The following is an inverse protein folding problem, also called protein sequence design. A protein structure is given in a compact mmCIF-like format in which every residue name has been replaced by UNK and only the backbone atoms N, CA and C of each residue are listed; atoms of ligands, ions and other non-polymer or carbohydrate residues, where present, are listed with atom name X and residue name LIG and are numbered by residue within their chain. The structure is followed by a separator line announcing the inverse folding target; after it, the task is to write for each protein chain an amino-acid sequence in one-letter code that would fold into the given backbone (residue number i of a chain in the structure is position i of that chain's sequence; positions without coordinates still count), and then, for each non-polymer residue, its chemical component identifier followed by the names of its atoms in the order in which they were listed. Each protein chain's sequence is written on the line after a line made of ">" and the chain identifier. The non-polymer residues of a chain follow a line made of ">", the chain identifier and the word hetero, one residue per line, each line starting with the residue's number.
data_IF_911046428280
#
_entry.id   IF_911046428280
#
_cell.length_a   1.000
_cell.length_b   1.000
_cell.length_c   1.000
_cell.angle_alpha   90.00
_cell.angle_beta   90.00
_cell.angle_gamma   90.00
#
_symmetry.space_group_name_H-M   'P 1'
#
loop_
_entity.id
_entity.type
_entity.pdbx_description
1 polymer ?
#
# COMPACT_ATOMS: atom_id res chain seq x y z
N UNK A 1 8.40 -24.24 22.18
CA UNK A 1 7.87 -25.03 23.63
C UNK A 1 6.54 -25.88 22.84
N UNK A 2 5.88 -26.95 23.24
CA UNK A 2 4.66 -27.64 22.64
C UNK A 2 4.39 -27.76 24.50
N UNK A 3 2.60 -27.63 24.17
CA UNK A 3 1.68 -27.59 25.62
C UNK A 3 1.27 -28.83 25.64
N UNK A 4 1.74 -29.83 26.77
CA UNK A 4 1.32 -31.07 26.99
C UNK A 4 -0.47 -30.91 27.43
N UNK A 5 -0.42 -30.45 28.94
CA UNK A 5 -1.43 -30.44 29.62
C UNK A 5 -1.33 -29.04 30.68
N UNK A 6 -2.56 -28.25 31.14
CA UNK A 6 -2.95 -27.51 31.87
C UNK A 6 -3.70 -28.00 32.82
N UNK A 7 -2.58 -28.11 34.24
CA UNK A 7 -3.61 -28.44 35.82
C UNK A 7 -3.59 -27.46 36.95
N UNK A 8 -4.81 -27.00 36.89
CA UNK A 8 -4.51 -25.71 37.75
C UNK A 8 -4.16 -24.42 37.83
N UNK A 9 -2.94 -24.16 38.31
CA UNK A 9 -1.99 -23.24 37.49
C UNK A 9 -0.94 -23.55 37.41
N UNK A 10 -0.64 -24.80 36.90
CA UNK A 10 0.63 -25.21 36.70
C UNK A 10 0.78 -26.09 35.19
N UNK A 11 1.43 -25.53 34.59
CA UNK A 11 1.80 -25.84 32.86
C UNK A 11 2.94 -26.78 32.46
N UNK A 12 2.68 -27.56 32.19
CA UNK A 12 3.46 -28.81 31.66
C UNK A 12 3.82 -28.78 29.81
N UNK A 13 5.34 -28.35 29.73
CA UNK A 13 5.58 -28.08 27.98
C UNK A 13 6.86 -28.76 28.00
N UNK A 14 6.78 -29.25 26.91
CA UNK A 14 7.96 -30.12 26.33
C UNK A 14 8.31 -29.45 24.93
N UNK A 15 10.00 -29.22 24.95
CA UNK A 15 10.94 -28.80 24.06
C UNK A 15 10.55 -29.07 22.60
N UNK A 16 9.60 -28.40 21.69
CA UNK A 16 9.23 -28.85 20.43
C UNK A 16 10.68 -28.68 19.60
N UNK A 17 10.52 -29.79 18.89
CA UNK A 17 11.29 -30.30 17.43
C UNK A 17 11.13 -29.45 16.38
N UNK A 18 9.86 -29.20 16.30
CA UNK A 18 8.84 -28.34 14.97
C UNK A 18 9.53 -26.86 14.94
N UNK A 19 10.45 -27.05 13.87
CA UNK A 19 10.96 -25.52 12.89
C UNK A 19 9.54 -24.65 12.90
N UNK A 20 8.49 -24.68 13.65
CA UNK A 20 7.17 -23.50 13.26
C UNK A 20 7.86 -22.33 12.86
N UNK A 21 8.51 -21.86 11.74
CA UNK A 21 8.34 -20.21 11.12
C UNK A 21 7.08 -19.46 11.58
N UNK A 22 7.01 -19.43 12.66
CA UNK A 22 6.03 -18.40 13.11
C UNK A 22 6.56 -17.23 13.23
N UNK A 23 7.13 -16.87 11.83
CA UNK A 23 7.57 -15.61 11.56
C UNK A 23 6.53 -13.97 12.14
N UNK A 24 7.06 -14.35 13.30
CA UNK A 24 6.31 -12.95 14.28
C UNK A 24 6.46 -11.71 13.32
N UNK A 25 5.04 -11.62 12.22
CA UNK A 25 4.80 -10.29 11.91
C UNK A 25 4.30 -9.07 12.87
N UNK A 26 5.61 -8.84 13.42
CA UNK A 26 5.27 -7.21 14.16
C UNK A 26 4.79 -6.67 12.85
N UNK A 27 2.99 -6.52 12.73
CA UNK A 27 2.91 -5.03 12.63
C UNK A 27 2.99 -4.41 13.31
N UNK A 28 4.20 -4.15 14.09
CA UNK A 28 4.64 -3.08 14.65
C UNK A 28 4.28 -1.71 13.57
N UNK A 29 3.28 -0.87 14.59
CA UNK A 29 2.91 0.31 13.39
C UNK A 29 4.09 1.10 12.28
N UNK A 30 3.88 0.21 11.19
CA UNK A 30 4.69 0.85 10.11
C UNK A 30 3.73 2.26 9.70
N UNK A 31 4.38 3.15 11.04
CA UNK A 31 3.73 4.61 10.74
C UNK A 31 3.87 4.84 8.92
N UNK A 32 3.15 4.82 8.30
CA UNK A 32 3.37 5.30 7.09
C UNK A 32 4.17 6.66 7.02
N UNK A 33 5.24 6.91 5.86
CA UNK A 33 6.04 7.77 6.01
C UNK A 33 5.25 9.24 6.20
N UNK A 34 5.31 9.94 7.23
CA UNK A 34 5.17 10.92 7.25
C UNK A 34 5.44 11.94 6.35
N UNK A 35 4.11 13.12 6.36
CA UNK A 35 3.94 14.03 5.15
C UNK A 35 5.74 14.61 5.07
N UNK A 36 5.55 14.89 6.41
CA UNK A 36 7.38 15.61 6.91
C UNK A 36 8.25 15.14 6.52
N UNK A 37 8.03 13.66 6.77
CA UNK A 37 9.67 12.72 5.99
C UNK A 37 9.43 12.83 4.80
N UNK A 38 8.59 12.11 3.81
CA UNK A 38 8.62 12.56 2.54
C UNK A 38 8.87 13.56 2.08
N UNK A 39 9.00 15.03 2.75
CA UNK A 39 9.93 16.18 2.51
C UNK A 39 10.89 16.31 2.61
N UNK A 40 11.24 15.82 3.80
CA UNK A 40 12.99 15.89 4.22
C UNK A 40 13.63 14.72 3.17
N UNK A 41 13.04 13.70 2.42
CA UNK A 41 13.78 13.30 1.55
C UNK A 41 14.00 13.66 0.47
N UNK A 42 12.71 14.34 -0.32
CA UNK A 42 12.89 15.21 -1.26
C UNK A 42 14.06 16.43 -1.04
N UNK A 43 14.17 16.45 -0.15
CA UNK A 43 15.40 17.84 0.22
C UNK A 43 16.59 17.36 0.05
N UNK A 44 16.36 16.06 0.47
CA UNK A 44 17.95 15.41 0.46
C UNK A 44 18.36 14.81 -1.04
N UNK A 45 17.30 14.56 -2.06
CA UNK A 45 17.31 13.73 -3.38
C UNK A 45 17.69 15.61 -3.72
N UNK A 46 16.95 16.86 -3.59
CA UNK A 46 17.89 18.32 -4.24
C UNK A 46 19.16 18.01 -3.90
N UNK A 47 19.28 18.22 -2.53
CA UNK A 47 20.97 18.07 -1.97
C UNK A 47 21.71 16.91 -2.88
N UNK A 48 21.43 16.16 -2.97
CA UNK A 48 22.30 14.99 -4.29
C UNK A 48 22.21 15.74 -5.89
N UNK A 49 21.27 15.68 -6.01
CA UNK A 49 21.06 16.66 -7.92
C UNK A 49 21.95 18.13 -7.94
N UNK A 50 22.81 18.61 -6.82
CA UNK A 50 23.21 19.47 -6.35
C UNK A 50 24.93 19.07 -6.34
N UNK A 51 24.69 17.56 -5.98
CA UNK A 51 26.22 17.61 -5.71
C UNK A 51 26.52 17.65 -4.19
N UNK A 52 25.58 18.14 -3.45
CA UNK A 52 25.93 18.11 -2.03
C UNK A 52 24.99 17.10 -1.37
N UNK A 53 26.90 16.74 -0.37
CA UNK A 53 26.60 15.69 1.02
C UNK A 53 26.64 15.93 2.09
N UNK A 54 25.60 15.86 2.90
CA UNK A 54 25.47 16.62 4.18
C UNK A 54 26.01 15.58 5.34
N UNK A 55 25.47 14.47 5.27
CA UNK A 55 25.07 13.49 6.75
C UNK A 55 26.05 12.15 5.48
N UNK A 56 26.72 11.35 7.19
CA UNK A 56 26.86 10.12 6.67
C UNK A 56 26.63 9.26 6.15
N UNK A 57 24.74 9.25 6.85
CA UNK A 57 23.83 8.33 6.28
C UNK A 57 23.75 8.63 4.59
N UNK A 58 23.78 9.85 4.73
CA UNK A 58 23.21 10.30 3.25
C UNK A 58 24.54 9.73 2.54
N UNK A 59 25.56 9.88 2.58
CA UNK A 59 27.04 9.01 2.23
C UNK A 59 26.64 7.33 2.08
N UNK A 60 26.30 6.67 2.52
CA UNK A 60 25.70 5.49 2.80
C UNK A 60 25.12 4.89 1.56
N UNK A 61 24.01 5.83 1.24
CA UNK A 61 23.09 5.80 0.55
C UNK A 61 23.61 6.07 -1.52
N UNK A 62 24.67 7.14 -1.32
CA UNK A 62 25.00 7.61 -2.51
C UNK A 62 25.06 6.49 -3.52
N UNK A 63 25.80 4.79 -3.25
CA UNK A 63 25.39 3.88 -4.48
C UNK A 63 23.97 3.96 -4.89
N UNK A 64 23.23 3.96 -4.24
CA UNK A 64 21.52 3.80 -5.02
C UNK A 64 21.45 4.76 -4.87
N UNK A 65 21.28 5.77 -5.01
CA UNK A 65 21.02 7.29 -6.06
C UNK A 65 21.88 7.49 -6.88
N UNK A 66 23.31 6.89 -7.00
CA UNK A 66 23.75 6.99 -8.33
C UNK A 66 23.62 5.77 -9.72
N UNK A 67 23.06 4.76 -8.65
CA UNK A 67 22.67 3.97 -9.35
C UNK A 67 21.28 4.36 -10.00
N UNK A 68 20.33 4.65 -8.87
CA UNK A 68 18.98 5.69 -9.72
C UNK A 68 18.86 6.27 -10.93
N UNK A 69 19.91 7.34 -10.52
CA UNK A 69 20.41 8.60 -11.76
C UNK A 69 20.86 7.80 -12.85
N UNK A 70 21.77 7.15 -12.89
CA UNK A 70 22.44 6.33 -14.30
C UNK A 70 20.96 5.50 -15.10
N UNK A 71 19.79 4.54 -14.22
CA UNK A 71 18.93 4.15 -14.70
C UNK A 71 17.64 5.10 -15.14
N UNK A 72 17.37 6.03 -14.34
CA UNK A 72 16.59 6.86 -14.43
C UNK A 72 16.63 8.30 -14.07
N UNK A 73 15.97 8.63 -12.87
CA UNK A 73 16.43 10.02 -12.44
C UNK A 73 16.11 10.20 -10.72
N UNK A 74 17.06 10.65 -10.07
CA UNK A 74 16.32 11.17 -9.02
C UNK A 74 15.39 12.42 -8.74
N UNK A 75 14.04 12.20 -8.36
CA UNK A 75 12.98 12.74 -8.19
C UNK A 75 13.51 14.21 -7.28
N UNK A 76 13.58 15.73 -7.82
CA UNK A 76 13.06 16.69 -6.37
C UNK A 76 11.76 16.89 -5.61
N UNK A 77 11.27 17.93 -5.05
CA UNK A 77 10.45 18.82 -4.84
C UNK A 77 9.45 18.85 -6.31
N UNK A 78 10.19 19.21 -7.27
CA UNK A 78 9.49 19.74 -8.28
C UNK A 78 9.28 18.70 -9.24
N UNK A 79 9.84 17.69 -9.15
CA UNK A 79 9.64 16.86 -10.22
C UNK A 79 8.70 15.62 -9.98
N UNK A 80 7.56 14.94 -10.62
CA UNK A 80 7.03 14.06 -10.65
C UNK A 80 7.35 12.67 -11.64
N UNK A 81 8.31 11.36 -11.01
CA UNK A 81 8.37 10.55 -11.76
C UNK A 81 7.75 9.86 -12.09
N UNK A 82 7.68 9.24 -13.25
CA UNK A 82 7.34 8.18 -13.68
C UNK A 82 8.24 7.26 -14.51
N UNK A 83 7.96 6.01 -14.40
CA UNK A 83 8.75 5.08 -15.09
C UNK A 83 8.06 4.05 -15.19
N UNK A 84 8.12 4.24 -16.76
CA UNK A 84 7.34 2.41 -17.73
C UNK A 84 8.45 1.46 -18.22
N UNK A 85 8.37 0.30 -17.08
CA UNK A 85 9.39 -0.86 -17.51
C UNK A 85 7.94 -2.03 -18.34
N UNK A 86 8.78 -2.83 -18.92
CA UNK A 86 8.22 -4.22 -20.11
C UNK A 86 8.97 -5.29 -19.20
N UNK A 87 8.16 -6.06 -18.32
CA UNK A 87 8.94 -7.22 -18.29
C UNK A 87 8.11 -8.38 -18.02
N UNK A 88 8.98 -9.62 -17.99
CA UNK A 88 7.69 -10.68 -18.52
C UNK A 88 6.37 -10.92 -17.30
N UNK A 89 6.49 -10.20 -16.38
CA UNK A 89 5.50 -10.31 -15.25
C UNK A 89 4.28 -9.24 -15.97
N UNK A 90 4.14 -8.48 -17.49
CA UNK A 90 3.59 -7.37 -17.91
C UNK A 90 4.38 -5.92 -17.89
N UNK A 91 3.35 -5.21 -18.00
CA UNK A 91 3.44 -3.93 -17.92
C UNK A 91 3.42 -2.77 -16.74
N UNK A 92 4.26 -2.81 -16.42
CA UNK A 92 4.73 -1.77 -15.25
C UNK A 92 4.71 -0.19 -15.30
N UNK A 93 3.66 0.23 -14.58
CA UNK A 93 4.01 1.83 -14.27
C UNK A 93 4.09 2.34 -13.33
N UNK A 94 5.36 3.19 -12.89
CA UNK A 94 5.68 3.17 -11.17
C UNK A 94 5.70 4.53 -10.97
N UNK A 95 5.17 5.16 -10.09
CA UNK A 95 4.58 6.22 -9.89
C UNK A 95 5.07 6.91 -8.28
N UNK A 96 5.76 8.06 -7.60
CA UNK A 96 6.62 8.19 -7.12
C UNK A 96 6.13 9.85 -6.59
N UNK A 97 5.13 9.95 -6.49
CA UNK A 97 4.61 11.05 -5.41
C UNK A 97 4.91 11.34 -4.26
N UNK A 98 5.46 10.66 -3.13
CA UNK A 98 6.10 10.58 -1.92
C UNK A 98 4.78 11.59 -0.84
N UNK A 99 4.00 11.07 -0.94
CA UNK A 99 2.80 11.24 -0.16
C UNK A 99 2.53 10.04 0.98
N UNK A 100 3.66 8.95 0.72
CA UNK A 100 3.28 7.84 1.82
C UNK A 100 1.62 6.89 1.33
N UNK A 101 2.18 5.68 2.31
CA UNK A 101 1.69 4.30 1.47
C UNK A 101 0.08 4.45 1.61
N UNK A 102 -0.63 5.12 2.89
CA UNK A 102 -1.96 5.14 2.56
C UNK A 102 -2.35 6.23 1.52
N UNK A 103 -1.90 7.33 0.90
CA UNK A 103 -2.12 8.03 0.14
C UNK A 103 -1.70 7.58 -1.05
N UNK A 104 -0.84 6.68 -1.21
CA UNK A 104 -0.74 6.05 -2.74
C UNK A 104 -1.67 4.56 -2.85
N UNK A 105 -2.05 4.18 -2.00
CA UNK A 105 -2.81 3.03 -1.73
C UNK A 105 -4.26 3.72 -2.32
N UNK A 106 -4.79 4.85 -1.75
CA UNK A 106 -5.70 5.60 -2.66
C UNK A 106 -5.92 6.39 -3.96
N UNK A 107 -4.35 6.95 -3.91
CA UNK A 107 -4.36 7.34 -5.75
C UNK A 107 -4.07 6.12 -6.63
N UNK A 108 -3.55 5.16 -6.39
CA UNK A 108 -3.58 4.15 -7.59
C UNK A 108 -5.07 3.43 -7.40
N UNK A 109 -5.78 3.29 -6.60
CA UNK A 109 -7.02 2.68 -6.70
C UNK A 109 -8.06 3.86 -7.28
N UNK A 110 -7.55 5.09 -7.41
CA UNK A 110 -7.97 5.92 -8.30
C UNK A 110 -8.05 6.05 -9.83
N UNK A 111 -6.60 5.95 -10.20
CA UNK A 111 -6.12 5.90 -11.07
C UNK A 111 -6.39 4.65 -11.83
N UNK A 112 -5.92 3.26 -11.03
CA UNK A 112 -6.65 1.83 -11.52
C UNK A 112 -8.34 1.66 -12.33
N UNK A 113 -9.07 2.54 -11.27
CA UNK A 113 -10.69 3.13 -11.74
C UNK A 113 -10.52 3.66 -12.89
N UNK A 114 -9.47 4.87 -13.41
CA UNK A 114 -9.80 5.59 -14.20
C UNK A 114 -9.17 4.73 -15.92
N UNK A 115 -8.42 3.97 -15.60
CA UNK A 115 -7.77 3.68 -16.64
C UNK A 115 -8.59 2.23 -17.10
N UNK A 116 -9.65 1.55 -16.29
CA UNK A 116 -10.93 0.73 -16.16
C UNK A 116 -12.15 1.13 -17.21
N UNK A 117 -12.18 2.22 -16.91
CA UNK A 117 -13.23 3.13 -17.56
C UNK A 117 -12.63 3.32 -19.21
N UNK A 118 -11.55 3.48 -19.52
CA UNK A 118 -10.95 4.02 -20.74
C UNK A 118 -10.81 2.69 -21.60
N UNK A 119 -10.14 1.75 -20.86
CA UNK A 119 -9.44 0.77 -21.35
C UNK A 119 -9.72 -0.81 -20.70
N UNK A 120 -9.99 -1.97 -21.34
CA UNK A 120 -10.75 -2.86 -20.58
C UNK A 120 -9.62 -3.91 -20.48
N UNK A 121 -9.02 -3.20 -19.59
CA UNK A 121 -7.56 -3.72 -18.61
C UNK A 121 -7.54 -5.02 -17.46
N UNK A 122 -6.87 -5.46 -16.96
CA UNK A 122 -6.88 -6.00 -15.75
C UNK A 122 -5.55 -5.56 -15.09
N UNK A 123 -5.73 -4.89 -13.62
CA UNK A 123 -4.89 -3.99 -13.21
C UNK A 123 -4.54 -5.01 -11.35
N UNK A 124 -3.21 -4.92 -11.38
CA UNK A 124 -2.63 -5.16 -9.80
C UNK A 124 -1.53 -3.92 -9.89
N UNK A 125 -2.43 -3.87 -8.14
CA UNK A 125 -1.42 -2.27 -7.53
C UNK A 125 -0.36 -2.98 -6.71
N UNK A 126 0.17 -2.29 -6.18
CA UNK A 126 1.49 -2.15 -5.26
C UNK A 126 1.81 -0.59 -4.55
N UNK A 127 2.02 -1.15 -3.46
CA UNK A 127 2.63 0.61 -2.61
C UNK A 127 3.45 0.60 -1.97
N UNK A 128 4.24 0.82 -1.84
CA UNK A 128 5.13 1.63 -0.24
C UNK A 128 5.04 2.96 -0.29
N UNK A 129 5.93 3.50 0.72
CA UNK A 129 6.39 5.03 1.39
C UNK A 129 6.57 5.87 0.57
N UNK A 130 6.96 5.97 -0.94
CA UNK A 130 7.68 6.76 -1.64
C UNK A 130 6.69 6.46 -3.04
N UNK A 131 6.27 5.69 -3.35
CA UNK A 131 5.61 5.49 -4.75
C UNK A 131 4.55 4.49 -4.90
N UNK A 132 4.11 3.88 -5.92
CA UNK A 132 3.18 2.60 -5.89
C UNK A 132 3.34 2.16 -7.57
N UNK A 133 3.18 1.36 -8.13
CA UNK A 133 2.74 0.43 -8.88
C UNK A 133 1.39 0.50 -9.93
N UNK A 134 1.40 0.14 -10.77
CA UNK A 134 -0.03 -0.53 -11.58
C UNK A 134 0.81 -1.21 -12.69
N UNK A 135 0.46 -2.50 -12.45
CA UNK A 135 0.95 -3.76 -13.54
C UNK A 135 -0.06 -4.16 -14.36
N UNK A 136 -0.18 -4.16 -15.87
CA UNK A 136 -1.08 -4.76 -16.52
C UNK A 136 -1.03 -5.71 -17.28
N UNK A 137 -1.68 -6.36 -17.77
CA UNK A 137 -1.42 -7.45 -18.80
C UNK A 137 -1.53 -7.20 -20.26
N UNK A 138 -1.96 -5.81 -20.56
CA UNK A 138 -1.45 -5.51 -21.34
C UNK A 138 -0.65 -4.21 -21.58
N UNK A 139 -0.27 -3.49 -22.79
CA UNK A 139 0.49 -2.67 -22.86
C UNK A 139 -0.25 -1.03 -22.31
N UNK A 140 -0.16 -0.21 -21.60
CA UNK A 140 -0.38 0.73 -21.16
C UNK A 140 0.37 1.87 -21.77
N UNK A 141 0.45 2.59 -22.65
CA UNK A 141 1.08 3.84 -22.91
C UNK A 141 0.65 5.12 -21.88
N UNK A 142 1.49 5.42 -21.41
CA UNK A 142 1.48 6.19 -19.95
C UNK A 142 1.44 7.68 -21.24
N UNK A 143 1.86 8.00 -22.06
CA UNK A 143 1.18 9.37 -22.75
C UNK A 143 -0.01 9.40 -23.05
N UNK A 144 -0.80 8.54 -23.91
CA UNK A 144 -2.17 8.21 -23.67
C UNK A 144 -2.91 8.12 -22.25
N UNK A 145 -2.40 8.08 -21.29
CA UNK A 145 -3.07 7.79 -19.68
C UNK A 145 -2.94 9.41 -19.39
N UNK A 146 -1.75 10.32 -19.59
CA UNK A 146 -1.76 11.51 -19.46
C UNK A 146 -2.52 12.57 -20.04
N UNK A 147 -2.84 11.96 -21.16
CA UNK A 147 -3.98 12.39 -22.19
C UNK A 147 -5.36 12.83 -21.79
N UNK A 148 -5.70 11.38 -21.45
CA UNK A 148 -7.00 11.05 -20.73
C UNK A 148 -7.29 11.93 -19.01
N UNK A 149 -5.90 12.91 -18.85
CA UNK A 149 -6.16 13.66 -17.74
C UNK A 149 -5.98 12.79 -16.38
N UNK A 150 -5.55 11.96 -16.11
CA UNK A 150 -6.02 10.56 -15.34
C UNK A 150 -5.81 11.15 -13.85
N UNK A 151 -4.70 12.07 -13.61
CA UNK A 151 -5.12 13.28 -12.53
C UNK A 151 -5.68 14.03 -12.09
N UNK A 152 -6.67 14.06 -13.34
CA UNK A 152 -7.84 15.45 -13.16
C UNK A 152 -8.20 15.16 -10.85
N UNK A 153 -8.80 16.60 -11.37
CA UNK A 153 -9.64 17.07 -9.77
C UNK A 153 -11.25 16.92 -10.78
N UNK A 154 -11.61 16.22 -11.90
CA UNK A 154 -12.94 16.92 -12.86
C UNK A 154 -13.38 15.36 -11.82
N UNK A 155 -14.92 15.23 -11.52
CA UNK A 155 -15.58 14.03 -11.49
C UNK A 155 -14.77 13.02 -10.07
N UNK A 156 -14.44 13.90 -9.31
CA UNK A 156 -13.17 13.03 -8.07
C UNK A 156 -13.93 12.42 -7.07
N UNK A 157 -15.26 13.60 -6.39
CA UNK A 157 -15.90 12.58 -5.98
C UNK A 157 -16.79 11.14 -5.76
N UNK A 158 -17.35 11.48 -7.03
CA UNK A 158 -17.78 10.11 -7.42
C UNK A 158 -16.88 8.98 -8.20
N UNK A 159 -15.78 9.48 -8.67
CA UNK A 159 -14.41 8.20 -8.95
C UNK A 159 -14.15 7.53 -7.70
N UNK A 160 -14.17 8.39 -6.58
CA UNK A 160 -13.83 7.89 -5.23
C UNK A 160 -15.33 7.40 -4.67
N UNK A 161 -16.17 6.79 -4.59
CA UNK A 161 -17.45 6.52 -4.61
C UNK A 161 -17.19 4.98 -5.07
N UNK A 162 -16.27 4.95 -6.71
CA UNK A 162 -16.15 3.77 -7.38
C UNK A 162 -15.03 3.13 -6.86
N UNK A 163 -14.20 3.87 -6.10
CA UNK A 163 -13.06 3.02 -5.67
C UNK A 163 -12.88 2.97 -4.13
N UNK A 164 -14.02 3.36 -3.40
CA UNK A 164 -14.41 3.30 -2.41
C UNK A 164 -15.35 2.60 -1.67
N UNK A 165 -15.58 1.32 -1.29
CA UNK A 165 -17.06 0.88 -1.09
C UNK A 165 -17.50 1.39 0.32
N UNK A 166 -18.32 2.51 0.05
CA UNK A 166 -18.65 2.92 1.61
C UNK A 166 -19.12 1.92 2.47
N UNK A 167 -20.23 1.12 1.90
CA UNK A 167 -20.76 0.19 2.57
C UNK A 167 -19.52 -0.96 3.20
N UNK A 168 -18.72 -1.30 2.53
CA UNK A 168 -17.67 -2.07 3.09
C UNK A 168 -16.91 -1.31 4.08
N UNK A 169 -16.70 -0.44 3.82
CA UNK A 169 -15.87 0.52 4.76
C UNK A 169 -16.54 0.88 6.14
N UNK A 170 -17.71 1.19 5.99
CA UNK A 170 -18.53 1.29 7.19
C UNK A 170 -18.80 0.04 7.89
N UNK A 171 -19.14 -1.15 7.00
CA UNK A 171 -18.81 -2.93 7.43
C UNK A 171 -17.87 -3.25 8.61
N UNK A 172 -16.59 -2.76 8.03
CA UNK A 172 -14.94 -2.36 8.53
C UNK A 172 -15.00 -1.81 9.71
N UNK A 173 -15.49 -0.99 9.59
CA UNK A 173 -15.32 0.08 10.89
C UNK A 173 -16.45 -0.33 11.99
N UNK A 174 -17.36 -0.85 11.62
CA UNK A 174 -18.43 -1.65 12.66
C UNK A 174 -17.98 -2.50 13.32
N UNK A 175 -17.31 -3.40 12.34
CA UNK A 175 -16.81 -4.45 13.03
C UNK A 175 -15.49 -4.46 13.96
N UNK A 176 -14.58 -3.44 14.22
CA UNK A 176 -13.70 -2.70 15.43
C UNK A 176 -14.72 -2.29 16.36
N UNK A 177 -15.71 -1.57 16.34
CA UNK A 177 -16.68 -1.00 17.36
C UNK A 177 -17.42 -2.06 17.50
N UNK A 178 -17.38 -2.93 17.02
CA UNK A 178 -18.93 -3.86 17.77
C UNK A 178 -17.57 -4.75 18.50
N UNK A 179 -16.72 -5.09 17.57
CA UNK A 179 -15.90 -6.20 18.89
C UNK A 179 -15.56 -5.31 20.24
N UNK A 180 -15.51 -3.71 19.82
CA UNK A 180 -15.05 -2.82 21.40
C UNK A 180 -16.55 -3.09 22.22
N UNK A 181 -17.00 -3.03 21.73
CA UNK A 181 -18.57 -2.70 22.06
C UNK A 181 -19.32 -4.18 22.65
N UNK A 182 -18.51 -4.91 22.63
CA UNK A 182 -18.67 -6.27 22.95
C UNK A 182 -19.88 -6.87 22.32
N UNK A 183 -20.40 -6.29 21.17
CA UNK A 183 -21.44 -7.15 20.42
C UNK A 183 -20.82 -8.60 19.52
N UNK A 184 -19.84 -8.82 19.14
CA UNK A 184 -19.07 -9.70 18.81
C UNK A 184 -18.34 -10.55 19.70
N UNK A 185 -18.59 -11.56 19.76
CA UNK A 185 -17.85 -12.92 20.58
C UNK A 185 -16.10 -12.72 20.21
N UNK A 186 -15.30 -12.54 20.92
CA UNK A 186 -13.86 -12.45 20.02
C UNK A 186 -13.30 -13.37 20.66
N UNK A 187 -13.78 -14.37 21.79
CA UNK A 187 -12.98 -15.51 22.21
C UNK A 187 -12.98 -16.11 23.52
N UNK A 188 -12.25 -16.69 24.07
CA UNK A 188 -11.41 -16.84 25.80
C UNK A 188 -10.06 -16.38 25.71
N UNK A 189 -10.12 -15.69 26.65
CA UNK A 189 -8.23 -15.55 26.64
C UNK A 189 -7.73 -16.91 26.30
N UNK A 190 -6.94 -16.98 25.12
CA UNK A 190 -6.06 -17.94 24.62
C UNK A 190 -6.03 -18.73 23.95
N UNK A 191 -7.93 -18.54 23.25
CA UNK A 191 -8.53 -18.92 22.28
C UNK A 191 -9.72 -18.13 21.51
N UNK A 192 -8.92 -17.55 20.66
CA UNK A 192 -9.51 -16.53 20.08
C UNK A 192 -10.47 -16.70 19.24
N UNK A 193 -11.73 -16.59 18.41
CA UNK A 193 -12.72 -17.38 17.47
C UNK A 193 -11.80 -16.53 16.15
N UNK A 194 -12.45 -17.47 15.61
CA UNK A 194 -11.60 -17.26 13.98
C UNK A 194 -12.15 -15.47 13.24
N UNK A 195 -11.07 -14.75 12.74
CA UNK A 195 -11.08 -13.78 11.78
C UNK A 195 -12.65 -13.80 11.36
N UNK A 196 -12.92 -15.04 10.58
CA UNK A 196 -13.81 -14.60 9.52
C UNK A 196 -15.25 -15.10 10.30
N UNK A 197 -15.33 -15.94 11.70
CA UNK A 197 -17.06 -15.60 12.26
C UNK A 197 -16.96 -14.18 12.83
N UNK A 198 -15.86 -13.43 13.20
CA UNK A 198 -15.72 -12.48 13.72
C UNK A 198 -16.68 -11.33 12.45
N UNK A 199 -16.11 -11.17 11.37
CA UNK A 199 -16.88 -10.80 9.97
C UNK A 199 -18.06 -10.99 9.73
N UNK A 200 -18.48 -12.21 9.61
CA UNK A 200 -19.69 -12.74 9.53
C UNK A 200 -20.12 -11.83 10.44
N UNK A 201 -20.63 -12.06 12.04
CA UNK A 201 -21.65 -11.69 12.60
C UNK A 201 -21.29 -9.89 12.75
N UNK A 202 -20.40 -9.27 12.50
CA UNK A 202 -20.02 -8.03 12.67
C UNK A 202 -21.29 -7.83 11.55
N UNK A 203 -20.87 -8.15 10.20
CA UNK A 203 -21.60 -7.73 8.89
C UNK A 203 -23.57 -8.01 9.15
N UNK A 204 -23.54 -9.15 9.47
CA UNK A 204 -24.73 -9.44 10.14
C UNK A 204 -25.62 -8.35 10.64
N UNK A 205 -25.04 -7.62 12.11
CA UNK A 205 -25.05 -6.48 12.82
C UNK A 205 -25.50 -5.34 12.63
N UNK A 206 -24.44 -5.00 11.34
CA UNK A 206 -24.17 -3.86 10.58
C UNK A 206 -25.45 -3.81 9.97
N UNK A 207 -25.71 -4.82 8.98
CA UNK A 207 -27.15 -4.87 8.43
C UNK A 207 -28.46 -4.62 9.11
N UNK A 208 -28.61 -5.73 10.13
CA UNK A 208 -29.86 -5.16 11.27
C UNK A 208 -29.97 -3.76 11.42
N UNK A 209 -28.82 -2.88 12.20
CA UNK A 209 -28.77 -1.44 12.52
C UNK A 209 -29.22 -0.79 11.53
N UNK A 210 -28.99 -0.99 10.14
CA UNK A 210 -29.34 -0.36 9.06
C UNK A 210 -30.59 -0.42 8.41
N UNK A 211 -31.14 -1.65 8.60
CA UNK A 211 -32.65 -1.54 8.14
C UNK A 211 -33.66 -1.39 9.26
N UNK A 212 -33.02 -2.02 10.77
CA UNK A 212 -33.86 -1.56 11.19
C UNK A 212 -33.83 -0.25 12.65
N UNK A 213 -32.72 0.12 12.77
CA UNK A 213 -32.60 0.52 14.10
C UNK A 213 -31.18 1.69 13.64
N UNK A 214 -31.61 2.87 12.43
CA UNK A 214 -30.73 4.04 11.71
C UNK A 214 -30.35 4.98 12.63
N UNK A 215 -30.50 4.94 13.52
CA UNK A 215 -30.35 6.43 14.78
C UNK A 215 -29.33 5.25 15.40
N UNK A 216 -28.97 4.14 15.27
CA UNK A 216 -27.99 3.24 16.37
C UNK A 216 -26.57 4.43 16.66
N UNK A 217 -26.27 4.52 17.66
CA UNK A 217 -25.35 5.30 18.33
C UNK A 217 -23.73 4.60 17.39
N UNK A 218 -23.83 2.92 17.83
CA UNK A 218 -22.67 2.44 16.83
C UNK A 218 -22.03 2.68 15.52
N UNK A 219 -23.46 2.40 15.02
CA UNK A 219 -24.06 2.64 13.13
C UNK A 219 -23.43 4.46 13.33
N UNK A 220 -23.87 5.28 13.72
CA UNK A 220 -23.74 6.50 13.55
C UNK A 220 -21.93 6.86 13.68
N UNK A 221 -21.40 6.27 14.35
CA UNK A 221 -19.74 6.44 15.35
C UNK A 221 -19.44 5.40 14.22
N UNK A 222 -20.02 4.45 13.44
CA UNK A 222 -18.91 3.85 12.20
C UNK A 222 -18.93 4.57 10.77
N UNK A 223 -20.35 4.71 10.67
CA UNK A 223 -20.32 6.49 9.31
C UNK A 223 -19.41 7.39 10.42
N UNK A 224 -19.60 8.22 11.16
CA UNK A 224 -18.32 9.28 11.54
C UNK A 224 -17.10 8.94 11.54
N UNK A 225 -16.81 7.47 12.15
CA UNK A 225 -15.34 7.64 11.90
C UNK A 225 -14.90 7.06 10.36
N UNK A 226 -16.10 6.45 9.57
CA UNK A 226 -16.04 6.43 8.39
C UNK A 226 -15.70 7.71 7.46
N UNK A 227 -16.70 9.12 8.34
CA UNK A 227 -15.96 10.53 7.99
C UNK A 227 -14.22 10.67 8.28
N UNK A 228 -13.73 9.64 9.15
CA UNK A 228 -12.60 10.41 8.93
C UNK A 228 -11.83 10.56 7.60
N UNK A 229 -12.57 9.49 6.56
CA UNK A 229 -12.27 9.04 4.96
C UNK A 229 -12.36 10.69 4.25
N UNK A 230 -13.51 11.11 4.95
CA UNK A 230 -13.24 12.81 4.47
C UNK A 230 -11.89 13.93 4.52
N UNK A 231 -11.26 13.45 5.54
CA UNK A 231 -10.03 13.99 5.74
C UNK A 231 -9.43 13.44 4.40
N UNK A 232 -9.12 11.74 4.28
CA UNK A 232 -8.64 11.24 3.33
C UNK A 232 -8.43 11.73 2.09
N UNK A 233 -10.06 12.26 1.51
CA UNK A 233 -10.59 12.59 0.12
C UNK A 233 -9.54 14.35 0.68
N UNK A 234 -9.65 15.11 1.45
CA UNK A 234 -8.70 16.57 1.32
C UNK A 234 -7.78 16.38 1.40
N UNK A 235 -7.14 15.18 1.71
CA UNK A 235 -5.50 14.83 1.62
C UNK A 235 -5.36 14.66 0.05
N UNK A 236 -6.41 13.45 -0.40
CA UNK A 236 -6.55 12.89 -1.63
C UNK A 236 -6.02 14.46 -2.98
N UNK A 237 -6.97 15.29 -2.38
CA UNK A 237 -7.14 16.41 -3.35
C UNK A 237 -5.98 17.05 -3.41
N UNK A 238 -5.25 17.60 -2.00
CA UNK A 238 -4.08 18.39 -1.74
C UNK A 238 -2.91 17.58 -2.27
N UNK A 239 -2.33 15.82 -2.19
CA UNK A 239 -1.60 15.36 -2.98
C UNK A 239 -2.20 15.32 -4.88
N UNK A 240 -3.18 15.39 -5.47
CA UNK A 240 -3.21 15.20 -6.91
C UNK A 240 -3.07 16.84 -7.52
N UNK A 241 -3.77 18.03 -6.23
CA UNK A 241 -3.02 19.25 -6.88
C UNK A 241 -1.43 19.67 -6.39
N UNK A 242 -0.91 18.61 -6.07
CA UNK A 242 0.66 19.00 -5.90
C UNK A 242 0.99 18.21 -7.54
N UNK A 243 0.88 17.04 -7.26
CA UNK A 243 1.21 15.74 -8.71
C UNK A 243 0.80 16.84 -9.93
N UNK A 244 -0.45 17.65 -10.05
CA UNK A 244 -0.85 18.44 -11.32
C UNK A 244 0.08 19.94 -10.88
N UNK A 245 0.97 20.14 -10.22
CA UNK A 245 1.81 20.90 -10.25
C UNK A 245 3.25 20.63 -10.37
N UNK A 246 3.97 19.65 -10.17
CA UNK A 246 4.75 18.89 -10.66
C UNK A 246 5.43 18.91 -12.32
N UNK A 247 6.16 18.99 -12.24
CA UNK A 247 6.85 18.62 -13.82
C UNK A 247 7.06 17.15 -13.82
N UNK A 248 6.01 16.53 -15.32
CA UNK A 248 6.20 15.04 -15.14
C UNK A 248 7.35 15.11 -15.93
N UNK A 249 8.27 13.83 -15.23
CA UNK A 249 9.26 13.21 -16.16
C UNK A 249 9.34 11.87 -16.63
N UNK A 250 8.95 11.06 -17.64
CA UNK A 250 8.80 9.89 -17.89
C UNK A 250 9.74 9.32 -18.25
N UNK A 251 10.16 8.48 -17.45
CA UNK A 251 11.66 7.50 -17.71
C UNK A 251 11.01 6.17 -18.21
N UNK A 252 11.98 5.18 -19.53
CA UNK A 252 11.74 3.81 -19.38
C UNK A 252 13.16 2.88 -19.37
N UNK A 253 13.48 2.74 -18.24
CA UNK A 253 14.24 2.22 -17.93
C UNK A 253 14.19 0.56 -18.10
N UNK A 254 15.76 0.14 -18.58
CA UNK A 254 15.46 -1.48 -19.07
C UNK A 254 15.46 -2.57 -18.01
N UNK A 255 15.31 -2.31 -16.61
CA UNK A 255 15.46 -2.85 -15.17
C UNK A 255 15.01 -2.45 -14.00
N UNK A 256 14.47 -3.04 -13.55
CA UNK A 256 13.89 -1.91 -11.95
C UNK A 256 15.00 -1.20 -11.41
N UNK A 257 14.47 -0.02 -11.27
CA UNK A 257 15.46 0.93 -10.32
C UNK A 257 15.68 0.37 -9.14
N UNK A 258 16.36 1.34 -8.51
CA UNK A 258 16.83 1.24 -6.73
C UNK A 258 15.36 1.55 -6.14
N UNK A 259 14.05 2.64 -7.24
CA UNK A 259 13.29 2.76 -6.29
C UNK A 259 12.02 1.93 -6.86
N UNK A 260 11.91 1.04 -7.96
CA UNK A 260 10.84 0.37 -8.79
C UNK A 260 10.95 -1.10 -7.75
N UNK A 261 12.32 -1.67 -6.61
CA UNK A 261 12.87 -2.81 -6.85
C UNK A 261 11.44 -2.98 -5.71
N UNK A 262 11.78 -2.41 -4.60
CA UNK A 262 11.26 -2.30 -3.44
C UNK A 262 9.42 -2.36 -3.39
N UNK A 263 9.02 -1.27 -4.42
CA UNK A 263 8.06 -1.75 -4.87
C UNK A 263 6.96 -2.51 -5.42
N UNK A 264 7.86 -3.42 -5.95
CA UNK A 264 7.82 -4.59 -6.54
C UNK A 264 7.79 -6.17 -5.93
N UNK A 265 8.81 -6.04 -4.90
CA UNK A 265 9.01 -6.54 -3.83
C UNK A 265 7.48 -7.21 -3.06
N UNK A 266 6.99 -5.65 -2.64
CA UNK A 266 5.64 -5.92 -1.95
C UNK A 266 4.62 -6.51 -2.66
N UNK A 267 4.60 -6.30 -3.84
CA UNK A 267 3.85 -6.80 -4.72
C UNK A 267 4.00 -8.42 -4.46
N UNK A 268 4.93 -9.22 -4.66
CA UNK A 268 5.03 -10.61 -4.40
C UNK A 268 5.20 -11.02 -3.44
N UNK A 269 4.89 -10.04 -1.99
CA UNK A 269 5.10 -10.88 -1.17
C UNK A 269 2.91 -10.89 -0.09
N UNK A 270 2.17 -10.23 -1.12
CA UNK A 270 0.85 -10.25 -1.21
C UNK A 270 0.49 -11.07 -2.49
N UNK A 271 0.81 -11.58 -3.27
CA UNK A 271 0.36 -12.16 -4.25
C UNK A 271 0.12 -13.82 -3.78
N UNK A 272 1.32 -14.20 -3.26
CA UNK A 272 1.75 -15.11 -3.40
C UNK A 272 1.89 -16.52 -1.87
N UNK A 273 1.36 -17.28 -2.06
CA UNK A 273 0.98 -18.33 -1.14
C UNK A 273 2.80 -19.13 -1.66
N UNK A 274 3.36 -19.36 -1.61
CA UNK A 274 4.91 -19.57 -2.36
C UNK A 274 5.74 -20.91 -0.84
N UNK A 275 6.21 -21.72 -1.33
CA UNK A 275 6.87 -22.38 -0.48
C UNK A 275 8.63 -22.34 -0.64
N UNK A 276 8.51 -21.51 -1.54
CA UNK A 276 9.78 -20.70 -1.77
C UNK A 276 10.05 -19.52 -0.98
N UNK A 277 10.87 -18.70 0.26
CA UNK A 277 11.52 -17.59 1.05
C UNK A 277 11.58 -16.51 0.01
N UNK A 278 11.23 -15.54 0.53
CA UNK A 278 11.11 -14.43 -0.31
C UNK A 278 12.69 -13.91 -0.83
N UNK A 279 13.26 -14.11 0.53
CA UNK A 279 15.23 -14.03 0.15
C UNK A 279 15.20 -14.98 -1.16
N UNK A 280 15.05 -16.21 -1.40
CA UNK A 280 15.41 -16.82 -2.11
C UNK A 280 14.91 -16.14 -3.75
N UNK A 281 13.33 -16.05 -3.46
CA UNK A 281 13.03 -15.08 -4.94
C UNK A 281 13.73 -13.67 -5.06
N UNK A 282 14.17 -12.53 -4.08
CA UNK A 282 15.25 -11.92 -4.56
C UNK A 282 16.27 -12.02 -5.06
N UNK A 283 17.01 -12.82 -4.30
CA UNK A 283 18.41 -13.33 -4.77
C UNK A 283 18.38 -13.75 -6.33
N UNK A 284 17.19 -14.67 -6.63
CA UNK A 284 16.90 -14.70 -8.20
C UNK A 284 16.70 -13.68 -9.44
N UNK A 285 15.83 -12.79 -8.54
CA UNK A 285 15.95 -11.64 -9.15
C UNK A 285 16.74 -10.73 -9.50
N UNK A 286 17.83 -10.47 -8.33
CA UNK A 286 18.88 -9.68 -8.50
C UNK A 286 19.84 -10.33 -9.20
N UNK A 287 19.95 -11.92 -9.30
CA UNK A 287 20.57 -12.91 -10.82
C UNK A 287 20.28 -12.15 -11.75
N UNK A 288 19.21 -12.41 -11.98
CA UNK A 288 18.27 -11.92 -13.27
C UNK A 288 19.21 -10.70 -13.99
N UNK A 289 19.33 -9.72 -13.30
CA UNK A 289 19.62 -8.07 -13.12
C UNK A 289 20.83 -7.85 -13.54
N UNK A 290 21.86 -8.89 -13.08
CA UNK A 290 23.39 -8.78 -13.05
C UNK A 290 23.47 -9.49 -14.45
N UNK A 291 22.29 -10.12 -15.06
CA UNK A 291 23.25 -10.81 -16.47
C UNK A 291 22.73 -10.21 -17.43
N UNK A 292 22.39 -9.18 -17.66
CA UNK A 292 21.86 -8.19 -18.94
C UNK A 292 22.41 -7.41 -18.78
#
# INVERSE_FOLDING_TARGET
>A
LELLQVKGMDVSVKVSENKTSNLVSWMGARMSLSSMLSYKIREIFKEYNQGIVRSEEVRQILPLLDLQSKLSVVPDEETFLIESLQTRDGYHLFFYPFEGRMMHELISALIAYRISQSFPVSINMAMNDYGFEILSDVPLSIEELIEEDIFSLKNLEEDILHCVNESEMSRRKFREIASIAGLVFQGYPGKPTSFKHIQANSSLLFQVFEQYDPENLLLQQARQEAINQQMEQEMLVTALKKINRMKIDIRYPSQFTPFSFPIMVDRLNRTNISSESVEDKIAKILAQMELE
#
